data_IF_294207175908
#
_entry.id   IF_294207175908
#
_cell.length_a   1.000
_cell.length_b   1.000
_cell.length_c   1.000
_cell.angle_alpha   90.00
_cell.angle_beta   90.00
_cell.angle_gamma   90.00
#
_symmetry.space_group_name_H-M   'P 1'
#
loop_
_entity.id
_entity.type
_entity.pdbx_description
1 polymer ?
#
# COMPACT_ATOMS: atom_id res chain seq x y z
N UNK A 1 20.63 -66.99 -2.75
CA UNK A 1 20.75 -65.56 -2.01
C UNK A 1 20.46 -64.70 -2.47
N UNK A 2 19.62 -64.26 -1.11
CA UNK A 2 18.74 -62.68 -1.26
C UNK A 2 17.80 -62.71 -1.79
N UNK A 3 15.96 -62.78 -1.31
CA UNK A 3 15.80 -61.72 -0.37
C UNK A 3 14.82 -60.29 -1.13
N UNK A 4 13.65 -61.26 -1.00
CA UNK A 4 12.39 -59.50 -0.78
C UNK A 4 12.82 -58.32 -1.15
N UNK A 5 11.88 -57.65 -2.11
CA UNK A 5 11.32 -56.06 -2.19
C UNK A 5 10.31 -56.40 -3.23
N UNK A 6 9.01 -56.06 -3.14
CA UNK A 6 8.46 -54.97 -2.52
C UNK A 6 7.54 -55.04 -2.60
N UNK A 7 6.28 -55.91 -1.41
CA UNK A 7 5.23 -55.92 -1.42
C UNK A 7 4.66 -54.63 -0.56
N UNK A 8 4.77 -53.24 -1.28
CA UNK A 8 4.88 -51.93 -0.91
C UNK A 8 4.09 -50.92 -1.84
N UNK A 9 2.83 -51.39 -2.03
CA UNK A 9 1.89 -49.95 -2.86
C UNK A 9 0.42 -50.28 -2.54
N UNK A 10 0.00 -50.42 -1.70
CA UNK A 10 -1.37 -50.47 -1.36
C UNK A 10 -1.39 -50.47 0.36
N UNK A 11 -0.23 -49.83 1.00
CA UNK A 11 -0.33 -49.13 2.20
C UNK A 11 -0.14 -47.32 2.50
N UNK A 12 -0.72 -46.30 1.43
CA UNK A 12 -1.25 -45.07 1.88
C UNK A 12 -2.80 -44.81 2.08
N UNK A 13 -3.46 -45.90 2.29
CA UNK A 13 -4.44 -45.08 3.35
C UNK A 13 -4.07 -44.86 5.03
N UNK A 14 -4.34 -43.88 5.33
CA UNK A 14 -4.20 -43.52 6.85
C UNK A 14 -3.04 -42.87 6.87
N UNK A 15 -2.85 -41.26 5.78
CA UNK A 15 -2.47 -39.76 6.75
C UNK A 15 -2.66 -39.84 7.94
N UNK A 16 -2.69 -39.75 9.48
CA UNK A 16 -3.50 -39.78 10.32
C UNK A 16 -3.28 -38.46 10.13
N UNK A 17 -4.53 -37.20 10.10
CA UNK A 17 -4.90 -36.23 10.94
C UNK A 17 -4.17 -35.73 11.96
N UNK A 18 -3.58 -35.58 12.26
CA UNK A 18 -3.09 -35.18 13.92
C UNK A 18 -3.98 -34.00 14.30
N UNK A 19 -5.05 -33.93 14.90
CA UNK A 19 -5.74 -32.86 15.47
C UNK A 19 -5.01 -32.62 16.94
N UNK A 20 -4.03 -31.23 16.85
CA UNK A 20 -3.17 -30.58 17.85
C UNK A 20 -4.16 -30.35 18.54
N UNK A 21 -4.60 -31.14 19.62
CA UNK A 21 -4.92 -30.20 20.65
C UNK A 21 -4.33 -29.38 21.59
N UNK A 22 -4.29 -27.92 21.18
CA UNK A 22 -3.82 -26.48 21.36
C UNK A 22 -4.71 -25.76 22.59
N UNK A 23 -4.50 -26.12 23.98
CA UNK A 23 -5.42 -25.15 25.13
C UNK A 23 -5.45 -23.48 24.62
N UNK A 24 -4.52 -23.38 23.91
CA UNK A 24 -4.71 -21.94 23.72
C UNK A 24 -6.41 -21.45 22.82
N UNK A 25 -6.72 -22.62 22.13
CA UNK A 25 -7.80 -21.57 21.36
C UNK A 25 -9.29 -22.45 21.74
N UNK A 26 -9.10 -23.62 22.65
CA UNK A 26 -10.49 -24.39 23.69
C UNK A 26 -11.36 -23.48 24.14
N UNK A 27 -12.09 -23.69 25.03
CA UNK A 27 -12.79 -22.81 26.09
C UNK A 27 -12.50 -21.07 26.65
N UNK A 28 -13.08 -20.76 26.36
CA UNK A 28 -12.57 -19.03 27.19
C UNK A 28 -11.29 -18.58 25.59
N UNK A 29 -11.00 -18.92 24.93
CA UNK A 29 -10.38 -18.30 23.93
C UNK A 29 -10.67 -17.16 23.28
N UNK A 30 -12.32 -17.21 23.32
CA UNK A 30 -13.18 -16.64 22.69
C UNK A 30 -14.35 -16.06 23.35
N UNK A 31 -13.73 -14.57 23.96
CA UNK A 31 -14.49 -14.19 25.20
C UNK A 31 -15.95 -13.63 24.57
N UNK A 32 -17.11 -13.97 24.68
CA UNK A 32 -18.46 -13.29 24.64
C UNK A 32 -19.02 -12.50 26.36
N UNK A 33 -19.08 -11.05 25.37
CA UNK A 33 -19.78 -10.32 26.64
C UNK A 33 -21.00 -9.50 26.22
N UNK A 34 -22.62 -10.19 26.87
CA UNK A 34 -24.03 -9.92 26.04
C UNK A 34 -24.25 -10.05 25.01
N UNK A 35 -24.08 -11.36 24.83
CA UNK A 35 -23.91 -12.30 23.51
C UNK A 35 -23.07 -11.36 22.31
N UNK A 36 -22.01 -10.96 22.42
CA UNK A 36 -20.94 -10.38 21.47
C UNK A 36 -19.63 -10.55 22.11
N UNK A 37 -19.23 -11.06 20.76
CA UNK A 37 -17.34 -11.29 20.90
C UNK A 37 -16.62 -9.96 21.60
N UNK A 38 -15.85 -9.93 22.43
CA UNK A 38 -14.97 -9.41 23.02
C UNK A 38 -13.74 -9.27 23.72
N UNK A 39 -13.05 -9.14 22.28
CA UNK A 39 -11.63 -8.89 22.94
C UNK A 39 -10.97 -8.09 23.81
N UNK A 40 -10.56 -8.40 24.97
CA UNK A 40 -9.81 -7.16 26.16
C UNK A 40 -8.65 -7.49 26.54
N UNK A 41 -7.53 -6.77 26.25
CA UNK A 41 -6.90 -7.17 27.60
C UNK A 41 -6.33 -5.40 27.85
N UNK A 42 -5.24 -5.68 29.12
CA UNK A 42 -4.95 -4.21 30.01
C UNK A 42 -3.02 -4.50 29.56
N UNK A 43 -2.75 -3.54 28.91
CA UNK A 43 -1.23 -3.53 28.97
C UNK A 43 -0.52 -2.37 29.94
N UNK A 44 0.08 -2.86 31.02
CA UNK A 44 0.59 -1.82 31.77
C UNK A 44 1.92 -1.40 30.75
N UNK A 45 2.13 -0.13 31.58
CA UNK A 45 3.34 0.56 31.00
C UNK A 45 4.76 0.16 31.80
N UNK A 46 5.72 -0.57 31.70
CA UNK A 46 6.76 -0.89 32.61
C UNK A 46 7.24 0.54 33.59
N UNK A 47 7.40 1.48 33.48
CA UNK A 47 7.83 2.67 33.51
C UNK A 47 6.93 3.56 34.10
N UNK A 48 7.15 4.49 34.84
CA UNK A 48 6.01 5.72 35.06
C UNK A 48 5.86 6.85 33.86
N UNK A 49 4.97 7.43 33.41
CA UNK A 49 4.37 7.69 32.29
C UNK A 49 3.40 8.29 32.45
N UNK A 50 2.81 10.08 32.45
CA UNK A 50 1.70 10.62 32.41
C UNK A 50 0.46 10.04 31.22
N UNK A 51 -0.35 10.40 31.39
CA UNK A 51 -1.88 9.63 30.99
C UNK A 51 -1.79 10.49 29.32
N UNK A 52 -0.99 11.67 29.49
CA UNK A 52 -1.17 12.68 28.29
C UNK A 52 0.20 12.12 27.56
N UNK A 53 1.25 11.86 27.70
CA UNK A 53 2.09 11.00 27.29
C UNK A 53 1.75 9.62 26.85
N UNK A 54 1.17 9.00 27.34
CA UNK A 54 0.43 7.61 27.33
C UNK A 54 -0.11 7.64 26.48
N UNK A 55 -1.07 8.80 26.35
CA UNK A 55 -2.26 8.61 25.18
C UNK A 55 -1.62 8.87 23.62
N UNK A 56 -0.49 10.14 23.63
CA UNK A 56 0.11 10.55 22.78
C UNK A 56 0.43 9.49 21.95
N UNK A 57 1.18 8.39 22.68
CA UNK A 57 2.21 7.47 22.05
C UNK A 57 1.15 6.40 21.71
N UNK A 58 -0.08 6.13 22.42
CA UNK A 58 -1.09 5.44 21.71
C UNK A 58 -1.84 5.92 20.33
N UNK A 59 -1.90 7.04 20.00
CA UNK A 59 -2.47 8.12 18.97
C UNK A 59 -1.42 7.60 18.11
N UNK A 60 -0.15 7.89 18.29
CA UNK A 60 1.03 7.77 17.26
C UNK A 60 1.14 6.14 16.74
N UNK A 61 1.14 5.32 17.62
CA UNK A 61 0.88 3.78 17.18
C UNK A 61 -0.19 3.87 16.25
N UNK A 62 -1.22 3.97 16.90
CA UNK A 62 -2.62 3.91 16.07
C UNK A 62 -2.72 4.73 15.18
N UNK A 63 -2.41 5.37 14.88
CA UNK A 63 -1.73 6.30 13.21
C UNK A 63 -0.90 5.84 12.22
N UNK A 64 0.18 5.11 12.86
CA UNK A 64 1.17 4.01 12.16
C UNK A 64 0.67 3.12 11.69
N UNK A 65 -0.37 2.13 12.55
CA UNK A 65 -1.21 0.63 12.15
C UNK A 65 -2.23 0.68 11.66
N UNK A 66 -3.04 1.74 11.52
CA UNK A 66 -4.56 2.02 11.10
C UNK A 66 -4.48 3.28 10.21
N UNK A 67 -3.50 3.84 10.38
CA UNK A 67 -3.59 5.33 9.31
C UNK A 67 -3.14 4.74 7.90
N UNK A 68 -4.09 4.01 6.66
CA UNK A 68 -3.23 3.61 5.82
C UNK A 68 -2.26 3.92 4.73
N UNK A 69 -1.18 4.43 5.23
CA UNK A 69 -0.02 5.34 4.34
C UNK A 69 0.70 3.84 3.59
N UNK A 70 0.84 3.04 4.19
CA UNK A 70 2.24 2.13 3.57
C UNK A 70 1.90 0.40 3.75
N UNK A 71 0.87 0.02 4.53
CA UNK A 71 0.51 -1.63 3.92
C UNK A 71 0.54 -2.09 2.09
N UNK A 72 1.29 -3.39 2.47
CA UNK A 72 1.30 -4.34 1.02
C UNK A 72 -0.34 -4.62 0.80
N UNK A 73 -1.25 -4.47 1.56
CA UNK A 73 -2.49 -5.23 1.60
C UNK A 73 -3.47 -4.43 0.74
N UNK A 74 -3.29 -3.31 -0.18
CA UNK A 74 -4.13 -2.45 -0.66
C UNK A 74 -5.36 -2.31 -0.73
N UNK A 75 -6.06 -3.04 -0.14
CA UNK A 75 -7.63 -3.51 -0.37
C UNK A 75 -7.99 -3.02 1.17
N UNK A 76 -7.47 -3.09 2.10
CA UNK A 76 -7.84 -2.80 3.29
C UNK A 76 -8.07 -1.88 3.92
N UNK A 77 -9.20 -1.28 4.25
CA UNK A 77 -9.47 -0.24 4.93
C UNK A 77 -9.57 0.22 6.32
N UNK A 78 -7.78 0.11 6.58
CA UNK A 78 -7.65 0.67 7.87
C UNK A 78 -8.09 2.50 8.35
N UNK A 79 -8.36 2.60 9.16
CA UNK A 79 -8.63 3.95 9.77
C UNK A 79 -8.60 4.46 10.96
N UNK A 80 -7.96 5.61 11.45
CA UNK A 80 -8.33 6.24 13.05
C UNK A 80 -9.62 7.01 12.46
N UNK A 81 -10.86 6.18 13.14
CA UNK A 81 -12.20 6.75 13.52
C UNK A 81 -12.14 8.01 14.01
N UNK A 82 -11.44 8.10 15.37
CA UNK A 82 -11.68 8.66 16.53
C UNK A 82 -10.50 9.01 17.65
N UNK A 83 -9.98 10.10 17.66
CA UNK A 83 -8.95 10.05 18.69
C UNK A 83 -9.29 11.23 19.45
N UNK A 84 -9.63 11.37 20.75
CA UNK A 84 -10.23 12.32 21.89
C UNK A 84 -9.16 12.15 23.01
N UNK A 85 -8.26 12.92 22.97
CA UNK A 85 -7.23 13.28 24.25
C UNK A 85 -8.12 13.22 25.79
N UNK A 86 -9.50 14.18 25.53
CA UNK A 86 -9.45 14.40 27.40
C UNK A 86 -11.06 13.14 27.76
N UNK A 87 -11.20 12.35 26.57
CA UNK A 87 -11.89 10.95 27.06
C UNK A 87 -10.29 10.07 27.09
N UNK A 88 -9.60 10.19 27.03
CA UNK A 88 -8.35 9.10 26.90
C UNK A 88 -8.84 7.71 26.02
N UNK A 89 -9.25 8.09 24.72
CA UNK A 89 -9.89 7.29 23.95
C UNK A 89 -9.39 7.36 22.58
N UNK A 90 -9.06 6.32 22.07
CA UNK A 90 -9.04 6.49 20.42
C UNK A 90 -9.82 5.18 19.69
N UNK A 91 -10.49 5.37 18.73
CA UNK A 91 -11.03 4.13 17.96
C UNK A 91 -10.53 3.80 16.43
N UNK A 92 -10.57 2.70 16.44
CA UNK A 92 -10.20 2.55 14.88
C UNK A 92 -10.82 1.37 14.15
N UNK A 93 -11.03 1.78 13.11
CA UNK A 93 -11.69 0.52 12.21
C UNK A 93 -10.61 -0.33 11.50
N UNK A 94 -10.75 -1.66 11.44
CA UNK A 94 -9.61 -2.55 10.86
C UNK A 94 -10.41 -3.15 9.98
N UNK A 95 -9.43 -3.66 8.95
CA UNK A 95 -9.32 -5.11 8.07
C UNK A 95 -8.05 -5.45 8.12
N UNK A 96 -8.03 -6.76 7.97
CA UNK A 96 -7.23 -7.52 7.96
C UNK A 96 -7.50 -9.05 7.12
N UNK A 97 -6.23 -9.30 6.61
CA UNK A 97 -6.66 -10.43 5.68
C UNK A 97 -6.13 -11.89 6.34
N UNK A 98 -7.19 -12.75 7.35
CA UNK A 98 -6.86 -14.26 7.58
C UNK A 98 -6.28 -14.84 6.82
N UNK A 99 -5.10 -15.26 6.09
CA UNK A 99 -4.25 -16.33 5.51
C UNK A 99 -5.05 -17.75 5.71
N UNK A 100 -5.93 -18.79 5.51
CA UNK A 100 -6.06 -19.91 5.90
C UNK A 100 -4.73 -20.98 4.99
N UNK A 101 -4.22 -20.51 4.11
CA UNK A 101 -3.43 -21.80 3.57
C UNK A 101 -2.85 -20.75 2.15
N UNK A 102 -1.90 -20.59 1.93
CA UNK A 102 -1.32 -20.51 0.59
C UNK A 102 -0.43 -21.31 0.08
N UNK A 103 -0.50 -21.37 -1.87
CA UNK A 103 0.48 -22.11 -2.44
C UNK A 103 0.28 -21.61 -3.61
N UNK A 104 0.87 -22.07 -4.65
CA UNK A 104 0.92 -21.79 -5.95
C UNK A 104 0.32 -21.36 -6.75
N UNK A 105 -1.32 -22.00 -6.68
CA UNK A 105 -2.02 -22.22 -7.32
C UNK A 105 -3.47 -22.29 -6.02
N UNK A 106 -3.46 -21.76 -5.08
CA UNK A 106 -4.47 -21.57 -3.88
C UNK A 106 -4.55 -20.13 -2.89
N UNK A 107 -4.94 -19.46 -2.93
CA UNK A 107 -5.21 -18.87 -2.06
C UNK A 107 -6.19 -18.72 -1.19
N UNK A 108 -6.20 -19.36 -0.03
CA UNK A 108 -7.56 -19.56 0.84
C UNK A 108 -7.41 -18.59 2.27
N UNK A 109 -8.28 -17.25 1.77
CA UNK A 109 -8.12 -16.07 2.88
C UNK A 109 -9.81 -15.41 3.01
N UNK A 110 -9.58 -14.54 4.17
CA UNK A 110 -10.79 -14.43 4.55
C UNK A 110 -10.25 -12.75 5.20
N UNK A 111 -11.20 -11.78 5.14
CA UNK A 111 -11.16 -11.01 5.27
C UNK A 111 -12.10 -10.75 6.56
N UNK A 112 -11.07 -10.38 7.57
CA UNK A 112 -11.71 -10.17 8.90
C UNK A 112 -11.74 -8.28 9.31
N UNK A 113 -13.18 -8.05 9.50
CA UNK A 113 -13.01 -6.35 9.73
C UNK A 113 -13.59 -6.29 11.28
N UNK A 114 -13.28 -5.37 11.69
CA UNK A 114 -13.27 -5.65 13.15
C UNK A 114 -13.07 -3.62 13.54
N UNK A 115 -13.60 -3.35 14.68
CA UNK A 115 -13.20 -2.03 15.54
C UNK A 115 -12.26 -2.62 16.49
N UNK A 116 -11.05 -1.79 16.36
CA UNK A 116 -10.17 -1.38 17.80
C UNK A 116 -10.14 -0.28 18.64
N UNK A 117 -10.15 -0.55 20.21
CA UNK A 117 -10.41 0.67 21.00
C UNK A 117 -9.40 0.43 22.06
N UNK A 118 -8.66 1.42 22.21
CA UNK A 118 -7.74 2.18 23.13
C UNK A 118 -7.87 3.01 24.29
N UNK A 119 -7.90 2.60 25.03
CA UNK A 119 -8.04 3.43 26.66
C UNK A 119 -7.08 3.51 26.90
N UNK A 120 -6.25 4.63 27.67
CA UNK A 120 -5.38 4.78 28.95
C UNK A 120 -5.75 5.69 29.84
N UNK A 121 -5.53 4.81 30.99
CA UNK A 121 -5.44 5.22 32.05
C UNK A 121 -4.54 4.81 33.26
N UNK A 122 -4.18 5.42 34.28
CA UNK A 122 -3.10 4.73 35.53
C UNK A 122 -2.09 4.04 34.70
N UNK A 123 -1.39 4.87 33.83
CA UNK A 123 -0.16 3.78 33.29
C UNK A 123 -0.05 2.58 32.71
N UNK A 124 -1.68 2.57 31.68
CA UNK A 124 -1.76 1.48 31.27
C UNK A 124 -2.71 1.79 30.48
N UNK A 125 -2.82 0.66 28.80
CA UNK A 125 -3.66 0.76 28.03
C UNK A 125 -4.65 -0.49 28.01
N UNK A 126 -5.53 0.02 27.78
CA UNK A 126 -7.03 -1.27 27.85
C UNK A 126 -7.16 -1.00 26.29
N UNK A 127 -7.10 -2.33 26.13
CA UNK A 127 -6.92 -2.76 24.25
C UNK A 127 -8.57 -3.81 24.06
N UNK A 128 -9.68 -3.13 23.48
CA UNK A 128 -10.54 -4.04 23.20
C UNK A 128 -11.00 -3.94 21.83
N UNK A 129 -10.76 -5.15 21.39
CA UNK A 129 -11.36 -5.51 19.61
C UNK A 129 -12.96 -6.42 19.94
N UNK A 130 -13.82 -5.43 19.44
CA UNK A 130 -15.35 -5.62 18.83
C UNK A 130 -15.98 -5.72 17.14
N UNK A 131 -16.89 -6.22 17.55
CA UNK A 131 -17.91 -6.41 15.83
C UNK A 131 -17.44 -6.82 15.05
N UNK A 132 -17.05 -8.05 15.38
CA UNK A 132 -15.97 -8.60 14.10
C UNK A 132 -16.82 -9.40 13.43
N UNK A 133 -16.38 -9.17 11.89
CA UNK A 133 -16.92 -9.93 10.85
C UNK A 133 -15.71 -10.22 9.69
N UNK A 134 -16.77 -11.36 8.68
CA UNK A 134 -15.61 -11.71 7.92
C UNK A 134 -16.49 -11.80 6.57
N UNK A 135 -15.62 -11.33 5.68
CA UNK A 135 -15.92 -11.71 3.95
C UNK A 135 -15.32 -12.62 3.07
N UNK A 136 -15.59 -13.58 3.07
CA UNK A 136 -15.36 -14.91 2.60
C UNK A 136 -16.22 -15.14 1.41
N UNK A 137 -14.94 -15.82 0.33
CA UNK A 137 -15.75 -16.37 -0.81
C UNK A 137 -16.71 -15.81 -1.41
N UNK A 138 -16.89 -14.56 -1.76
CA UNK A 138 -17.38 -13.97 -2.62
C UNK A 138 -18.99 -13.98 -2.03
N UNK A 139 -19.25 -14.11 -1.02
CA UNK A 139 -20.46 -13.98 0.20
C UNK A 139 -20.21 -12.58 -0.22
N UNK A 140 -21.90 -12.22 -0.32
CA UNK A 140 -22.72 -10.81 -0.62
C UNK A 140 -22.83 -9.99 0.82
N UNK A 141 -22.42 -11.61 2.26
CA UNK A 141 -23.10 -11.11 3.05
C UNK A 141 -22.08 -10.85 4.35
N UNK A 142 -21.56 -10.23 5.08
CA UNK A 142 -20.75 -10.29 6.54
C UNK A 142 -21.41 -11.30 7.23
N UNK A 143 -20.04 -12.13 7.68
CA UNK A 143 -20.19 -13.02 8.88
C UNK A 143 -20.26 -13.02 10.12
N UNK A 144 -21.10 -12.51 10.98
CA UNK A 144 -20.42 -11.92 12.56
C UNK A 144 -19.52 -13.25 13.45
N UNK A 145 -18.84 -13.03 14.05
CA UNK A 145 -17.83 -14.13 14.64
C UNK A 145 -18.72 -14.25 15.55
N UNK A 146 -19.26 -14.13 15.99
CA UNK A 146 -20.70 -14.82 17.38
C UNK A 146 -21.34 -16.08 16.40
N UNK A 147 -21.42 -16.51 15.29
CA UNK A 147 -22.21 -17.27 14.66
C UNK A 147 -20.93 -17.99 13.84
N UNK A 148 -19.59 -18.15 13.83
CA UNK A 148 -18.28 -18.65 13.28
C UNK A 148 -17.55 -18.87 14.41
N UNK A 149 -17.28 -18.17 14.96
CA UNK A 149 -15.93 -18.43 16.40
C UNK A 149 -16.46 -18.67 17.37
N UNK A 150 -17.24 -18.72 18.35
CA UNK A 150 -18.00 -18.39 19.34
C UNK A 150 -17.79 -19.56 20.07
N UNK A 151 -17.53 -20.29 21.35
CA UNK A 151 -17.33 -21.74 21.69
C UNK A 151 -18.28 -22.65 21.32
N UNK A 152 -19.32 -21.95 21.47
CA UNK A 152 -20.77 -22.71 20.83
C UNK A 152 -20.68 -23.47 19.23
N UNK A 153 -19.96 -22.48 18.50
CA UNK A 153 -20.42 -23.08 17.34
C UNK A 153 -18.32 -23.85 16.59
N UNK A 154 -17.44 -23.02 17.82
CA UNK A 154 -16.74 -23.66 16.90
C UNK A 154 -15.84 -24.39 17.62
N UNK A 155 -16.68 -25.15 18.73
CA UNK A 155 -16.29 -26.53 19.73
C UNK A 155 -17.02 -27.59 19.32
N UNK A 156 -16.52 -28.86 20.12
CA UNK A 156 -17.38 -29.70 20.57
C UNK A 156 -18.08 -29.15 21.05
N UNK A 157 -19.24 -30.31 21.49
CA UNK A 157 -19.88 -30.17 22.87
C UNK A 157 -19.11 -30.14 24.17
N UNK A 158 -17.96 -30.80 23.97
CA UNK A 158 -17.20 -30.85 25.12
C UNK A 158 -16.32 -30.15 25.92
N UNK A 159 -15.97 -28.89 24.51
CA UNK A 159 -15.23 -27.89 24.59
C UNK A 159 -13.75 -28.06 24.68
N UNK A 160 -13.14 -29.08 24.57
CA UNK A 160 -11.74 -29.87 24.45
C UNK A 160 -11.70 -29.96 22.99
N UNK A 161 -12.34 -29.85 22.03
CA UNK A 161 -11.80 -30.02 20.24
C UNK A 161 -12.36 -28.94 20.01
N UNK A 162 -11.44 -28.53 18.61
CA UNK A 162 -12.19 -27.50 17.92
C UNK A 162 -12.85 -27.90 16.68
N UNK A 163 -13.90 -27.44 16.39
CA UNK A 163 -14.94 -27.70 15.28
C UNK A 163 -14.27 -27.64 13.45
N UNK A 164 -14.29 -28.60 12.99
CA UNK A 164 -13.65 -28.66 11.62
C UNK A 164 -13.77 -27.34 10.39
N UNK A 165 -15.15 -27.06 10.87
CA UNK A 165 -15.72 -26.17 9.76
C UNK A 165 -15.29 -24.74 9.72
N UNK A 166 -14.92 -24.59 11.49
CA UNK A 166 -15.04 -22.74 11.64
C UNK A 166 -13.50 -22.78 12.36
N UNK A 167 -12.95 -23.99 12.57
CA UNK A 167 -11.24 -24.03 13.39
C UNK A 167 -10.41 -23.19 12.87
N UNK A 168 -10.07 -23.15 11.37
CA UNK A 168 -9.17 -22.01 10.39
C UNK A 168 -9.85 -20.14 11.19
N UNK A 169 -10.53 -20.22 10.87
CA UNK A 169 -11.51 -18.87 11.37
C UNK A 169 -10.94 -18.24 13.05
N UNK A 170 -11.43 -19.50 13.89
CA UNK A 170 -11.35 -19.32 15.53
C UNK A 170 -9.64 -19.23 16.00
N UNK A 171 -8.78 -19.99 15.01
CA UNK A 171 -7.60 -20.35 15.13
C UNK A 171 -7.11 -18.53 14.76
N UNK A 172 -6.87 -18.25 13.16
CA UNK A 172 -6.48 -16.92 13.11
C UNK A 172 -6.89 -15.86 13.19
N UNK A 173 -8.36 -16.00 13.84
CA UNK A 173 -8.86 -14.46 14.57
C UNK A 173 -7.83 -14.55 15.94
N UNK A 174 -7.96 -15.50 16.90
CA UNK A 174 -7.31 -15.58 18.29
C UNK A 174 -5.43 -14.88 18.55
N UNK A 175 -5.29 -15.52 16.93
CA UNK A 175 -3.45 -14.99 16.65
C UNK A 175 -3.36 -13.69 16.06
N UNK A 176 -4.40 -13.36 15.03
CA UNK A 176 -4.43 -11.46 14.88
C UNK A 176 -4.67 -10.81 16.24
N UNK A 177 -5.29 -11.01 16.73
CA UNK A 177 -5.52 -10.57 17.86
C UNK A 177 -4.48 -10.63 19.05
N UNK A 178 -3.92 -11.58 19.48
CA UNK A 178 -3.12 -11.44 20.05
C UNK A 178 -1.56 -10.87 19.43
N UNK A 179 -1.49 -11.13 18.09
CA UNK A 179 -0.27 -9.98 17.49
C UNK A 179 -0.56 -8.85 17.13
N UNK A 180 -1.81 -8.19 17.71
CA UNK A 180 -1.81 -6.79 17.91
C UNK A 180 -1.85 -6.23 19.39
N UNK A 181 -1.95 -7.11 20.34
CA UNK A 181 -1.52 -6.72 21.60
C UNK A 181 0.07 -7.20 22.15
N UNK A 182 0.71 -8.13 21.26
CA UNK A 182 2.12 -8.07 21.20
C UNK A 182 2.47 -6.50 20.80
N UNK A 183 1.74 -6.86 19.34
CA UNK A 183 2.37 -5.01 19.10
C UNK A 183 2.40 -3.99 19.52
N UNK A 184 1.39 -3.62 20.15
CA UNK A 184 1.14 -2.48 21.49
C UNK A 184 1.74 -2.58 22.65
N UNK A 185 1.87 -3.74 22.94
CA UNK A 185 3.05 -4.64 24.52
C UNK A 185 4.70 -4.05 23.91
N UNK A 186 4.70 -4.54 22.89
CA UNK A 186 6.20 -4.22 21.92
C UNK A 186 6.58 -2.47 22.02
N UNK A 187 5.44 -1.99 21.51
CA UNK A 187 5.57 -0.35 21.51
C UNK A 187 5.90 0.18 22.64
N UNK A 188 5.10 -0.19 23.53
CA UNK A 188 5.15 0.48 24.86
C UNK A 188 6.42 0.33 25.96
N UNK A 189 6.56 -0.67 25.81
CA UNK A 189 7.50 -1.37 26.89
C UNK A 189 9.02 -2.16 26.18
N UNK A 190 8.88 -2.16 25.14
CA UNK A 190 9.92 -2.94 24.06
C UNK A 190 10.26 -4.41 24.22
N UNK A 191 11.36 -5.14 24.12
CA UNK A 191 11.00 -6.05 22.94
C UNK A 191 11.49 -7.21 24.65
N UNK A 192 9.89 -8.08 24.82
CA UNK A 192 9.99 -8.61 26.07
C UNK A 192 10.80 -9.68 26.07
N UNK A 193 12.25 -10.63 25.88
CA UNK A 193 12.53 -11.37 26.29
C UNK A 193 12.06 -12.03 27.56
N UNK A 194 11.00 -13.11 27.02
CA UNK A 194 10.37 -14.31 28.39
C UNK A 194 9.79 -15.25 28.13
N UNK A 195 9.91 -16.27 27.59
CA UNK A 195 8.35 -17.35 26.70
C UNK A 195 9.06 -18.06 25.69
N UNK A 196 10.03 -18.96 25.82
CA UNK A 196 10.53 -19.80 24.93
C UNK A 196 9.63 -20.76 24.40
N UNK A 197 9.42 -21.20 22.62
CA UNK A 197 10.33 -22.01 22.50
C UNK A 197 10.57 -22.41 20.75
N UNK A 198 11.41 -22.43 20.41
CA UNK A 198 12.30 -22.47 19.06
C UNK A 198 11.57 -22.60 17.65
N UNK A 199 11.47 -22.33 16.39
CA UNK A 199 13.36 -21.99 15.46
C UNK A 199 12.59 -21.74 14.29
N UNK A 200 13.23 -20.33 13.18
CA UNK A 200 14.59 -20.82 13.04
C UNK A 200 14.63 -19.08 12.00
N UNK A 201 16.21 -19.26 12.24
CA UNK A 201 17.23 -17.93 12.26
C UNK A 201 17.16 -16.86 10.84
N UNK A 202 17.57 -16.15 11.37
CA UNK A 202 18.55 -15.09 9.66
C UNK A 202 19.10 -14.56 10.46
N UNK A 203 20.87 -14.26 9.74
CA UNK A 203 21.72 -14.52 10.50
C UNK A 203 22.38 -12.60 10.64
N UNK A 204 22.88 -12.38 11.83
CA UNK A 204 23.12 -11.25 12.17
C UNK A 204 24.49 -11.00 12.10
N UNK A 205 25.28 -10.15 10.89
CA UNK A 205 26.30 -10.36 9.98
C UNK A 205 26.84 -8.62 11.26
N UNK A 206 28.11 -9.48 12.12
CA UNK A 206 28.88 -8.44 13.07
C UNK A 206 29.82 -7.62 12.19
N UNK A 207 29.54 -6.30 12.42
CA UNK A 207 30.85 -5.24 11.93
C UNK A 207 31.17 -4.56 12.93
N UNK A 208 32.24 -5.16 13.40
CA UNK A 208 33.61 -4.64 14.47
C UNK A 208 34.18 -3.58 13.98
N UNK A 209 33.86 -2.69 14.85
CA UNK A 209 34.73 -0.78 14.81
C UNK A 209 35.79 -1.48 14.99
N UNK A 210 37.19 -0.44 14.20
CA UNK A 210 38.25 -0.06 14.59
C UNK A 210 38.55 1.38 15.27
N UNK A 211 39.20 1.38 16.34
CA UNK A 211 39.74 2.33 17.14
C UNK A 211 41.36 3.46 16.67
N UNK A 212 40.80 4.17 17.24
CA UNK A 212 42.12 5.71 17.77
C UNK A 212 42.98 5.88 16.27
N UNK A 213 43.76 7.83 15.73
CA UNK A 213 43.49 8.30 17.86
C UNK A 213 43.14 9.65 17.55
N UNK A 214 42.83 10.02 18.57
CA UNK A 214 43.15 11.83 18.84
C UNK A 214 44.72 12.12 18.68
N UNK A 215 44.68 13.09 18.26
CA UNK A 215 45.83 14.35 18.42
C UNK A 215 45.41 15.65 18.25
N UNK A 216 45.90 16.62 18.77
CA UNK A 216 45.53 17.81 18.86
C UNK A 216 46.14 18.40 18.55
N UNK A 217 46.01 19.77 17.51
CA UNK A 217 46.45 21.43 18.01
C UNK A 217 45.42 22.65 17.47
N UNK A 218 45.22 23.08 18.30
CA UNK A 218 45.13 24.61 18.23
C UNK A 218 46.20 25.52 17.54
N UNK A 219 45.49 26.91 16.78
CA UNK A 219 45.74 28.13 17.25
C UNK A 219 44.77 29.35 16.93
N UNK A 220 44.15 29.93 17.75
CA UNK A 220 43.50 31.30 17.95
C UNK A 220 42.94 32.33 16.71
N UNK A 221 41.89 32.95 17.60
CA UNK A 221 41.16 34.04 16.82
C UNK A 221 42.05 35.31 16.90
N UNK A 222 40.70 35.96 16.24
CA UNK A 222 41.11 37.47 17.03
C UNK A 222 39.18 37.75 17.01
N UNK A 223 38.52 38.22 17.57
CA UNK A 223 37.78 39.14 18.70
C UNK A 223 37.70 40.78 17.42
N UNK A 224 36.76 41.55 17.48
CA UNK A 224 35.51 42.03 18.38
C UNK A 224 33.76 42.88 17.29
N UNK A 225 33.26 42.67 17.46
CA UNK A 225 31.93 44.09 17.90
C UNK A 225 31.87 45.35 16.89
N UNK A 226 30.49 45.23 16.94
CA UNK A 226 30.04 46.31 17.51
C UNK A 226 28.76 46.00 16.81
N UNK A 227 27.00 46.59 17.59
CA UNK A 227 26.19 46.73 17.35
C UNK A 227 25.77 47.73 16.07
N UNK A 228 24.40 47.38 15.55
CA UNK A 228 23.42 49.06 15.59
C UNK A 228 22.27 48.27 14.58
N UNK A 229 21.14 49.03 15.32
CA UNK A 229 19.61 49.34 15.18
C UNK A 229 18.85 48.48 14.37
N UNK A 230 17.31 48.55 14.35
CA UNK A 230 16.29 47.98 13.71
C UNK A 230 15.94 49.31 13.09
N UNK A 231 15.01 49.46 11.84
CA UNK A 231 13.68 50.26 11.70
C UNK A 231 12.72 49.02 11.18
N UNK A 232 11.58 49.80 11.73
CA UNK A 232 10.16 48.98 11.48
C UNK A 232 9.65 48.43 10.41
N UNK A 233 8.39 47.42 11.04
CA UNK A 233 7.54 46.90 9.73
C UNK A 233 6.91 47.92 8.76
N UNK A 234 6.78 47.22 7.56
CA UNK A 234 6.09 48.11 6.40
C UNK A 234 4.87 47.84 6.32
N UNK A 235 3.53 48.74 6.93
CA UNK A 235 2.14 48.36 6.81
C UNK A 235 2.05 47.75 5.56
N UNK A 236 1.21 46.80 5.11
CA UNK A 236 0.13 46.37 3.95
C UNK A 236 -1.36 46.80 4.42
N UNK A 237 -1.88 47.64 3.16
CA UNK A 237 -2.84 48.25 3.39
C UNK A 237 -4.12 47.88 3.54
N UNK A 238 -5.09 48.33 3.30
CA UNK A 238 -6.61 47.66 3.21
C UNK A 238 -6.83 47.21 2.17
N UNK A 239 -8.01 46.27 3.28
CA UNK A 239 -8.84 45.27 2.43
C UNK A 239 -10.00 46.37 1.45
N UNK A 240 -10.03 45.48 0.47
CA UNK A 240 -11.59 45.65 -0.20
C UNK A 240 -12.23 44.04 -0.65
N UNK A 241 -13.32 44.54 -0.10
CA UNK A 241 -14.68 43.69 -0.02
C UNK A 241 -14.83 42.84 -1.33
N UNK A 242 -14.84 41.76 -1.27
CA UNK A 242 -14.97 41.20 -2.72
C UNK A 242 -16.19 40.18 -1.96
N UNK A 243 -17.33 40.71 -2.67
CA UNK A 243 -18.92 40.01 -2.27
C UNK A 243 -18.93 38.84 -2.87
N UNK A 244 -19.48 38.06 -1.74
CA UNK A 244 -20.04 36.45 -2.32
C UNK A 244 -21.25 36.50 -2.94
N UNK A 245 -21.61 36.04 -4.39
CA UNK A 245 -21.85 34.97 -5.14
C UNK A 245 -21.24 34.28 -6.36
N UNK A 246 -21.31 33.14 -6.18
CA UNK A 246 -21.22 32.19 -7.20
C UNK A 246 -21.29 30.25 -6.13
N UNK A 247 -22.63 29.51 -6.06
CA UNK A 247 -23.02 28.59 -5.56
C UNK A 247 -22.31 27.48 -6.77
N UNK A 248 -21.92 26.33 -6.46
CA UNK A 248 -21.34 25.30 -7.41
C UNK A 248 -21.69 25.47 -8.57
N UNK A 249 -21.05 25.84 -9.56
CA UNK A 249 -22.06 25.54 -11.14
C UNK A 249 -21.02 23.92 -11.33
N UNK A 250 -22.27 23.26 -11.53
CA UNK A 250 -22.00 21.94 -12.19
C UNK A 250 -21.27 21.81 -13.14
N UNK A 251 -20.42 21.59 -13.83
CA UNK A 251 -20.06 21.17 -14.80
C UNK A 251 -20.47 19.83 -15.24
N UNK A 252 -21.36 20.02 -16.27
CA UNK A 252 -22.33 19.14 -16.87
C UNK A 252 -21.23 18.54 -18.00
N UNK A 253 -21.41 17.01 -18.14
CA UNK A 253 -20.80 15.79 -18.59
C UNK A 253 -20.97 16.13 -20.15
N UNK A 254 -20.32 17.19 -20.76
CA UNK A 254 -20.28 17.50 -22.31
C UNK A 254 -19.76 15.70 -23.00
N UNK A 255 -20.42 15.62 -23.88
CA UNK A 255 -20.62 14.18 -24.74
C UNK A 255 -19.18 14.12 -25.37
N UNK A 256 -18.31 13.57 -25.09
CA UNK A 256 -17.38 13.07 -25.56
C UNK A 256 -17.32 11.63 -26.21
N UNK A 257 -16.93 11.33 -27.22
CA UNK A 257 -16.79 10.22 -28.28
C UNK A 257 -16.95 8.95 -27.86
N UNK A 258 -17.85 7.85 -27.28
CA UNK A 258 -17.89 6.77 -26.79
C UNK A 258 -16.99 5.70 -27.26
N UNK A 259 -16.04 5.68 -26.16
CA UNK A 259 -14.99 4.41 -26.72
C UNK A 259 -15.46 3.41 -26.66
N UNK A 260 -15.96 2.26 -27.49
CA UNK A 260 -16.66 0.57 -27.41
C UNK A 260 -15.33 0.12 -26.54
N UNK A 261 -16.63 -0.14 -25.42
CA UNK A 261 -16.58 -1.01 -24.22
C UNK A 261 -15.42 -0.23 -23.51
N UNK A 262 -15.91 1.01 -22.61
CA UNK A 262 -15.17 2.07 -22.40
C UNK A 262 -16.26 2.90 -21.32
N UNK A 263 -16.50 3.06 -20.19
CA UNK A 263 -16.66 4.22 -19.71
C UNK A 263 -15.96 5.43 -19.44
N UNK A 264 -16.20 6.39 -19.61
CA UNK A 264 -15.63 7.65 -19.12
C UNK A 264 -15.41 7.82 -17.64
N UNK A 265 -14.80 8.26 -16.76
CA UNK A 265 -14.97 8.74 -16.00
C UNK A 265 -14.14 10.17 -15.36
N UNK A 266 -14.06 11.41 -14.52
CA UNK A 266 -13.28 12.31 -14.20
C UNK A 266 -12.27 11.78 -13.40
N UNK A 267 -11.37 12.55 -13.52
CA UNK A 267 -9.67 11.98 -12.76
C UNK A 267 -9.49 11.91 -11.18
N UNK A 268 -10.68 12.49 -10.74
CA UNK A 268 -11.11 12.22 -9.17
C UNK A 268 -11.67 10.66 -8.99
N UNK A 269 -12.10 9.96 -10.06
CA UNK A 269 -13.20 8.66 -9.76
C UNK A 269 -11.66 7.94 -10.13
N UNK A 270 -10.62 8.18 -10.25
CA UNK A 270 -9.76 7.64 -10.57
C UNK A 270 -9.38 6.05 -9.31
N UNK A 271 -9.92 4.92 -10.01
CA UNK A 271 -9.76 3.72 -8.69
C UNK A 271 -8.60 3.45 -8.60
N UNK A 272 -8.03 3.26 -6.82
CA UNK A 272 -6.82 3.07 -6.07
C UNK A 272 -5.98 3.80 -6.21
N UNK A 273 -5.29 3.27 -5.64
CA UNK A 273 -3.49 3.93 -5.29
C UNK A 273 -2.76 4.32 -6.33
N UNK A 274 -2.22 5.88 -6.94
CA UNK A 274 -1.55 5.31 -8.48
C UNK A 274 0.05 4.85 -8.10
N UNK A 275 0.43 4.92 -6.37
CA UNK A 275 1.92 3.92 -6.40
C UNK A 275 1.88 2.25 -7.07
N UNK A 276 0.41 2.12 -6.74
CA UNK A 276 0.38 0.70 -6.44
C UNK A 276 -0.23 0.51 -7.92
N UNK A 277 -0.90 1.39 -9.01
CA UNK A 277 -1.31 1.07 -10.21
C UNK A 277 -0.06 1.26 -11.03
N UNK A 278 1.37 2.65 -10.95
CA UNK A 278 2.63 2.46 -11.47
C UNK A 278 3.21 1.30 -11.54
N UNK A 279 3.38 0.11 -10.20
CA UNK A 279 4.10 -0.68 -10.26
C UNK A 279 3.59 -2.09 -10.97
N UNK A 280 2.23 -2.13 -11.77
CA UNK A 280 2.01 -3.02 -12.24
C UNK A 280 1.95 -2.84 -13.65
N UNK A 281 2.17 -3.60 -15.06
CA UNK A 281 1.53 -3.49 -16.33
C UNK A 281 0.69 -2.61 -16.83
N UNK A 282 2.07 -1.21 -16.98
CA UNK A 282 1.37 -0.56 -17.59
C UNK A 282 2.17 0.01 -18.87
N UNK A 283 1.27 0.54 -20.12
CA UNK A 283 1.99 0.88 -21.30
C UNK A 283 1.63 2.48 -21.19
N UNK A 284 3.01 3.16 -21.94
CA UNK A 284 2.63 4.64 -22.82
C UNK A 284 3.14 4.26 -24.14
N UNK A 285 2.21 5.09 -24.60
CA UNK A 285 2.06 4.61 -25.81
C UNK A 285 1.75 6.39 -26.75
N UNK A 286 2.83 6.72 -27.23
CA UNK A 286 3.06 8.11 -27.73
C UNK A 286 3.35 8.28 -29.61
N UNK A 287 3.43 9.29 -30.49
CA UNK A 287 3.88 9.23 -31.50
C UNK A 287 2.70 9.98 -32.61
N UNK A 288 2.98 10.15 -33.86
CA UNK A 288 2.05 10.24 -34.65
C UNK A 288 1.67 9.57 -35.55
N UNK A 289 0.54 9.74 -36.19
CA UNK A 289 -0.08 8.57 -37.43
C UNK A 289 0.97 7.70 -37.60
N UNK A 290 1.87 8.67 -38.33
CA UNK A 290 3.22 7.95 -39.07
C UNK A 290 4.32 7.53 -38.29
N UNK A 291 4.90 8.05 -36.91
CA UNK A 291 5.72 7.23 -36.31
C UNK A 291 5.07 7.17 -34.33
N UNK A 292 4.54 6.18 -34.26
CA UNK A 292 4.20 5.13 -33.12
C UNK A 292 5.14 4.55 -31.98
N UNK A 293 4.81 4.84 -31.23
CA UNK A 293 5.76 3.40 -30.29
C UNK A 293 5.07 3.42 -29.25
N UNK A 294 5.31 2.38 -28.62
CA UNK A 294 4.68 1.65 -27.18
C UNK A 294 6.07 1.37 -26.38
N UNK A 295 5.72 1.89 -24.75
CA UNK A 295 6.87 0.67 -23.88
C UNK A 295 6.19 0.86 -22.80
N UNK A 296 6.59 -0.23 -22.09
CA UNK A 296 6.10 -0.39 -20.85
C UNK A 296 7.25 0.59 -19.89
N UNK A 297 6.71 1.38 -19.11
CA UNK A 297 6.90 2.37 -17.91
C UNK A 297 6.39 1.23 -16.55
N UNK A 298 7.54 2.15 -15.61
CA UNK A 298 7.34 1.91 -14.34
C UNK A 298 7.61 2.88 -13.13
N UNK A 299 7.83 3.95 -14.09
CA UNK A 299 8.15 5.00 -13.11
C UNK A 299 7.12 6.20 -13.51
N UNK A 300 6.49 6.83 -12.54
CA UNK A 300 5.76 8.01 -12.91
C UNK A 300 5.08 8.41 -11.86
N UNK A 301 3.91 9.06 -11.94
CA UNK A 301 3.06 9.90 -10.90
C UNK A 301 1.42 10.35 -11.64
N UNK A 302 0.52 10.61 -11.06
CA UNK A 302 -0.55 11.49 -10.71
C UNK A 302 -0.68 12.52 -10.34
N UNK A 303 -0.73 14.03 -10.13
CA UNK A 303 -1.62 14.95 -9.39
C UNK A 303 -2.18 16.05 -10.05
N UNK A 304 -1.95 16.99 -9.11
CA UNK A 304 -2.62 18.47 -9.79
C UNK A 304 -1.26 19.52 -9.75
N UNK A 305 -1.45 20.39 -11.16
CA UNK A 305 -0.07 21.34 -11.44
C UNK A 305 -1.17 21.71 -12.46
N UNK A 306 -0.64 23.56 -11.84
CA UNK A 306 -1.68 24.64 -12.16
C UNK A 306 -3.15 24.61 -12.58
N UNK A 307 -3.15 24.01 -11.62
CA UNK A 307 -5.28 23.56 -10.70
C UNK A 307 -5.47 22.55 -12.43
N UNK A 308 -4.76 21.31 -12.43
CA UNK A 308 -5.22 20.75 -13.71
C UNK A 308 -4.46 19.56 -13.68
N UNK A 309 -5.54 18.33 -13.30
CA UNK A 309 -5.19 17.00 -13.36
C UNK A 309 -4.44 16.66 -14.43
N UNK A 310 -2.78 16.42 -13.98
CA UNK A 310 -1.43 15.47 -14.69
C UNK A 310 -1.48 14.13 -14.52
N UNK A 311 -0.59 13.61 -15.43
CA UNK A 311 0.41 12.81 -15.07
C UNK A 311 1.54 12.86 -15.41
N UNK A 312 2.89 12.48 -14.20
CA UNK A 312 3.95 12.62 -14.56
C UNK A 312 4.64 11.38 -15.27
N UNK A 313 5.66 11.58 -16.71
CA UNK A 313 6.29 10.60 -16.95
C UNK A 313 7.91 10.77 -16.73
N UNK A 314 8.72 9.75 -16.91
CA UNK A 314 9.85 9.95 -16.50
C UNK A 314 10.51 8.79 -17.72
N UNK A 315 10.94 9.35 -19.10
CA UNK A 315 11.73 8.71 -19.88
C UNK A 315 13.64 8.48 -19.63
N UNK A 316 13.84 7.63 -20.03
CA UNK A 316 15.52 7.74 -20.16
C UNK A 316 15.81 7.91 -21.87
N UNK A 317 16.84 9.16 -21.65
CA UNK A 317 16.99 9.36 -23.13
C UNK A 317 17.55 8.14 -23.88
N UNK A 318 18.09 7.42 -23.07
CA UNK A 318 18.35 6.51 -24.49
C UNK A 318 17.26 5.24 -24.86
N UNK A 319 16.16 5.66 -24.68
CA UNK A 319 14.42 5.03 -24.96
C UNK A 319 14.06 5.45 -26.30
N UNK A 320 14.01 5.03 -27.45
CA UNK A 320 13.45 5.37 -29.10
C UNK A 320 11.91 6.33 -28.80
N UNK A 321 11.43 5.99 -27.35
CA UNK A 321 10.06 6.48 -26.79
C UNK A 321 10.14 7.85 -27.01
N UNK A 322 11.65 8.55 -26.28
CA UNK A 322 11.86 9.57 -25.98
C UNK A 322 11.73 10.58 -27.61
N UNK A 323 11.64 10.03 -28.87
CA UNK A 323 11.69 10.26 -30.13
C UNK A 323 10.03 10.72 -30.44
N UNK A 324 9.48 9.80 -30.06
CA UNK A 324 7.85 9.70 -30.18
C UNK A 324 7.24 10.50 -29.59
N UNK A 325 7.65 10.59 -28.02
CA UNK A 325 6.78 11.53 -26.79
C UNK A 325 7.16 12.74 -26.75
N UNK A 326 8.30 13.37 -27.74
CA UNK A 326 8.96 14.50 -28.10
C UNK A 326 7.97 15.13 -29.41
N UNK A 327 8.22 14.42 -30.41
CA UNK A 327 7.19 14.70 -31.59
C UNK A 327 5.54 14.99 -31.63
N UNK A 328 5.13 13.83 -30.72
CA UNK A 328 3.48 13.93 -30.22
C UNK A 328 3.03 14.93 -29.46
N UNK A 329 1.99 15.52 -29.62
CA UNK A 329 1.61 16.62 -29.04
C UNK A 329 0.48 15.25 -27.53
N UNK A 330 0.09 14.31 -27.78
CA UNK A 330 -0.61 14.04 -27.20
C UNK A 330 -0.11 12.41 -26.61
N UNK A 331 -0.46 11.52 -25.86
CA UNK A 331 0.26 10.24 -25.57
C UNK A 331 -0.99 9.94 -24.69
N UNK A 332 -0.80 8.14 -24.65
CA UNK A 332 -1.96 7.62 -23.25
C UNK A 332 -0.71 6.79 -22.24
N UNK A 333 -1.33 7.00 -20.94
CA UNK A 333 -0.99 5.44 -20.19
C UNK A 333 -2.23 4.41 -20.17
N UNK A 334 -1.61 3.12 -20.40
CA UNK A 334 -2.67 2.14 -20.42
C UNK A 334 -2.44 1.09 -19.43
N UNK A 335 -3.08 0.94 -18.76
CA UNK A 335 -3.53 -0.23 -17.20
C UNK A 335 -3.79 -1.74 -17.99
N UNK A 336 -3.15 -3.18 -17.36
CA UNK A 336 -3.60 -4.36 -18.15
C UNK A 336 -3.75 -5.32 -16.95
N UNK A 337 -4.38 -6.01 -16.99
CA UNK A 337 -3.89 -7.54 -15.97
C UNK A 337 -3.05 -8.05 -16.19
N UNK A 338 -2.71 -9.18 -15.23
CA UNK A 338 -1.87 -10.12 -15.52
C UNK A 338 -1.90 -10.84 -16.49
N UNK A 339 -3.31 -11.09 -17.30
CA UNK A 339 -3.14 -11.50 -18.42
C UNK A 339 -2.35 -11.19 -19.76
N UNK A 340 -2.05 -10.22 -19.86
CA UNK A 340 -1.32 -9.34 -20.93
C UNK A 340 0.41 -9.24 -20.97
N UNK A 341 0.80 -9.61 -19.77
CA UNK A 341 1.83 -9.30 -19.30
C UNK A 341 3.16 -10.02 -19.75
N UNK A 342 3.33 -11.22 -20.83
CA UNK A 342 3.92 -11.34 -21.85
C UNK A 342 4.14 -10.46 -23.09
N UNK A 343 2.94 -9.78 -23.19
CA UNK A 343 2.74 -8.40 -24.01
C UNK A 343 3.45 -7.34 -23.93
N UNK A 344 3.10 -6.95 -22.55
CA UNK A 344 3.98 -5.85 -21.82
C UNK A 344 5.63 -6.15 -21.75
N UNK A 345 6.05 -7.31 -21.08
CA UNK A 345 7.31 -7.50 -21.25
C UNK A 345 8.11 -7.38 -22.77
N UNK A 346 7.54 -8.10 -23.52
CA UNK A 346 8.13 -7.67 -24.85
C UNK A 346 7.79 -6.43 -25.60
N UNK A 347 6.80 -5.52 -25.25
CA UNK A 347 7.06 -3.92 -25.23
C UNK A 347 8.07 -3.44 -24.43
N UNK A 348 8.78 -3.80 -23.60
CA UNK A 348 9.63 -3.36 -22.63
C UNK A 348 11.18 -4.25 -22.94
N UNK A 349 11.22 -5.49 -23.73
CA UNK A 349 12.72 -5.85 -24.07
C UNK A 349 13.12 -5.57 -25.13
N UNK A 350 12.34 -5.32 -26.44
CA UNK A 350 13.03 -5.15 -27.68
C UNK A 350 12.32 -3.45 -27.98
N UNK A 351 13.18 -2.99 -28.63
CA UNK A 351 13.18 -1.62 -29.32
C UNK A 351 12.36 -1.45 -30.50
N UNK A 352 11.39 0.24 -30.50
CA UNK A 352 10.59 0.36 -31.25
C UNK A 352 11.91 1.27 -32.95
N UNK A 353 12.94 1.69 -32.35
CA UNK A 353 13.71 1.64 -33.45
C UNK A 353 13.65 1.19 -34.93
N UNK A 354 13.94 -0.43 -34.43
CA UNK A 354 13.83 -1.26 -35.74
C UNK A 354 12.71 -2.44 -35.38
N UNK A 355 11.62 -2.53 -34.60
CA UNK A 355 10.74 -2.99 -34.85
C UNK A 355 9.44 -2.60 -34.24
N UNK A 356 8.88 -3.04 -35.06
CA UNK A 356 7.34 -2.38 -34.80
C UNK A 356 6.69 -3.42 -33.76
N UNK A 357 6.38 -2.67 -32.50
CA UNK A 357 6.46 -3.59 -31.09
C UNK A 357 4.50 -3.53 -30.98
N UNK A 358 3.61 -2.52 -31.76
CA UNK A 358 1.85 -2.87 -31.82
C UNK A 358 2.03 -3.93 -32.10
N UNK A 359 2.52 -4.46 -33.70
CA UNK A 359 2.26 -5.50 -34.41
C UNK A 359 3.05 -7.06 -33.58
N UNK A 360 3.93 -6.53 -33.27
CA UNK A 360 5.00 -7.72 -32.43
C UNK A 360 4.46 -8.13 -30.63
N UNK A 361 3.34 -6.89 -30.36
CA UNK A 361 2.88 -7.16 -28.94
C UNK A 361 1.48 -7.70 -29.19
N UNK A 362 0.64 -8.26 -30.44
CA UNK A 362 -0.32 -8.45 -30.25
C UNK A 362 -1.54 -8.21 -30.21
N UNK A 363 -1.14 -6.93 -29.35
CA UNK A 363 -2.62 -5.97 -29.06
C UNK A 363 -3.24 -4.99 -29.84
N UNK A 364 -4.70 -4.99 -29.83
CA UNK A 364 -5.29 -4.53 -30.96
C UNK A 364 -5.23 -3.02 -30.35
N UNK A 365 -4.89 -2.09 -31.43
CA UNK A 365 -4.80 -0.75 -31.36
C UNK A 365 -6.19 -0.32 -31.51
N UNK A 366 -6.55 0.82 -30.85
CA UNK A 366 -7.41 1.77 -30.41
C UNK A 366 -7.47 3.37 -30.64
N UNK A 367 -8.58 4.12 -31.01
CA UNK A 367 -8.39 5.49 -30.86
C UNK A 367 -9.04 6.22 -30.01
N UNK A 368 -8.46 6.82 -29.33
CA UNK A 368 -9.18 7.76 -28.06
C UNK A 368 -9.81 9.25 -28.58
N UNK A 369 -10.56 10.11 -28.02
CA UNK A 369 -11.10 10.67 -28.99
C UNK A 369 -10.47 12.24 -28.96
N UNK A 370 -8.89 12.27 -28.54
CA UNK A 370 -7.93 13.09 -29.07
C UNK A 370 -6.63 12.57 -30.19
N UNK A 371 -7.37 11.73 -30.77
CA UNK A 371 -6.66 11.00 -31.55
C UNK A 371 -5.19 9.76 -31.48
N UNK A 372 -4.97 9.79 -29.79
CA UNK A 372 -3.96 9.23 -29.32
C UNK A 372 -4.32 7.81 -29.02
N UNK A 373 -3.25 7.04 -29.14
CA UNK A 373 -3.36 5.22 -29.39
C UNK A 373 -3.30 4.97 -28.26
N UNK A 374 -4.44 4.03 -27.55
CA UNK A 374 -4.27 2.93 -26.91
C UNK A 374 -4.60 1.75 -27.44
N UNK A 375 -5.00 0.48 -26.50
CA UNK A 375 -5.22 -0.69 -26.79
C UNK A 375 -6.43 -1.27 -26.14
N UNK A 376 -7.11 -2.37 -26.88
CA UNK A 376 -8.91 -2.40 -26.19
C UNK A 376 -8.75 -3.39 -25.44
N UNK A 377 -7.28 -4.22 -25.03
CA UNK A 377 -7.05 -4.79 -23.87
C UNK A 377 -7.00 -4.24 -22.73
N UNK A 378 -6.65 -2.53 -23.08
CA UNK A 378 -6.74 -1.99 -21.42
C UNK A 378 -7.66 -2.13 -20.75
N UNK A 379 -7.95 -2.43 -19.23
CA UNK A 379 -8.32 -1.87 -18.20
C UNK A 379 -8.97 -0.41 -18.14
N UNK A 380 -7.99 0.22 -18.29
CA UNK A 380 -8.20 1.52 -17.75
C UNK A 380 -6.70 2.51 -19.00
N UNK A 381 -7.38 3.56 -19.25
CA UNK A 381 -6.83 4.29 -20.12
C UNK A 381 -6.68 5.93 -19.82
N UNK A 382 -5.35 6.54 -19.40
CA UNK A 382 -5.81 8.15 -19.46
C UNK A 382 -5.25 8.40 -21.23
N UNK A 383 -5.64 9.40 -21.05
CA UNK A 383 -5.55 10.44 -22.31
C UNK A 383 -4.76 11.86 -22.11
N UNK A 384 -3.61 12.17 -22.22
CA UNK A 384 -3.04 13.43 -22.04
C UNK A 384 -2.45 13.89 -22.99
N UNK A 385 -2.44 15.13 -22.72
CA UNK A 385 -1.66 16.65 -23.17
C UNK A 385 -0.69 16.82 -22.99
N UNK A 386 0.35 16.86 -23.44
CA UNK A 386 1.54 17.16 -22.72
C UNK A 386 1.70 18.34 -22.88
N UNK A 387 2.13 19.26 -21.67
CA UNK A 387 2.42 20.14 -21.29
C UNK A 387 3.75 20.93 -20.47
N UNK A 388 4.41 20.22 -19.88
CA UNK A 388 6.25 20.50 -19.62
C UNK A 388 6.75 19.57 -20.05
N UNK A 389 7.58 19.82 -20.75
CA UNK A 389 8.43 18.70 -20.80
C UNK A 389 9.80 19.19 -20.51
N UNK A 390 10.78 18.54 -19.97
CA UNK A 390 12.02 19.19 -18.81
C UNK A 390 13.20 17.91 -18.81
N UNK A 391 14.25 18.05 -19.37
CA UNK A 391 15.33 17.58 -18.78
C UNK A 391 15.93 17.80 -17.42
N UNK A 392 15.63 16.31 -16.57
CA UNK A 392 16.40 16.53 -15.23
C UNK A 392 18.32 16.61 -15.60
N UNK A 393 18.57 17.61 -14.72
CA UNK A 393 19.83 17.80 -14.87
C UNK A 393 20.64 17.25 -13.43
N UNK A 394 21.76 16.93 -13.83
CA UNK A 394 22.71 16.13 -12.33
C UNK A 394 22.62 16.98 -11.05
N UNK A 395 22.66 18.27 -11.08
CA UNK A 395 22.49 19.45 -10.11
C UNK A 395 21.02 19.23 -9.52
N UNK A 396 19.86 19.06 -10.26
CA UNK A 396 18.88 18.78 -9.56
C UNK A 396 18.37 17.53 -8.82
N UNK A 397 19.62 16.70 -8.73
CA UNK A 397 19.08 15.40 -7.62
C UNK A 397 19.79 15.93 -6.44
N UNK A 398 19.23 16.32 -5.42
CA UNK A 398 19.47 16.21 -3.99
C UNK A 398 20.38 15.56 -3.51
N UNK A 399 19.75 13.88 -3.42
CA UNK A 399 20.56 12.82 -3.10
C UNK A 399 21.34 12.32 -4.02
N UNK A 400 22.36 12.68 -4.15
CA UNK A 400 23.37 12.03 -4.60
C UNK A 400 23.83 10.54 -4.68
N UNK A 401 23.26 9.79 -3.55
CA UNK A 401 23.23 8.33 -3.26
C UNK A 401 21.81 7.32 -4.74
N UNK A 402 20.99 8.46 -4.64
CA UNK A 402 19.80 7.84 -5.69
C UNK A 402 20.20 7.06 -6.70
N UNK A 403 21.33 8.17 -7.84
CA UNK A 403 21.01 7.70 -9.14
C UNK A 403 22.34 6.35 -9.08
N UNK A 404 21.82 5.28 -8.94
CA UNK A 404 22.88 4.61 -9.48
C UNK A 404 23.28 3.88 -10.86
N UNK A 405 24.44 3.85 -11.23
CA UNK A 405 25.04 3.53 -12.04
C UNK A 405 24.41 3.28 -13.59
N UNK A 406 23.48 2.51 -13.43
CA UNK A 406 22.74 1.35 -14.55
C UNK A 406 21.55 2.37 -15.10
N UNK A 407 20.81 3.18 -13.88
CA UNK A 407 19.40 4.62 -14.72
C UNK A 407 20.14 5.85 -15.04
N UNK A 408 21.64 5.86 -14.56
CA UNK A 408 22.20 7.69 -15.64
C UNK A 408 22.91 7.14 -16.27
N UNK A 409 23.02 5.62 -16.30
CA UNK A 409 24.67 5.56 -17.35
C UNK A 409 24.40 6.39 -19.19
N UNK A 410 23.18 6.26 -19.40
CA UNK A 410 22.94 7.00 -20.85
C UNK A 410 22.14 9.02 -20.60
N UNK A 411 22.75 9.34 -19.35
CA UNK A 411 22.04 10.29 -19.34
C UNK A 411 20.66 10.53 -17.97
N UNK A 412 20.27 11.74 -17.71
CA UNK A 412 19.23 11.66 -16.31
C UNK A 412 17.72 11.09 -17.36
N UNK A 413 16.81 11.17 -16.83
CA UNK A 413 15.77 11.23 -17.43
C UNK A 413 15.14 12.46 -17.81
N UNK A 414 14.13 12.55 -18.68
CA UNK A 414 13.77 13.54 -19.24
C UNK A 414 11.90 13.68 -18.52
N UNK A 415 11.62 14.48 -17.91
CA UNK A 415 10.22 14.43 -17.10
C UNK A 415 9.25 15.12 -18.08
N UNK A 416 7.95 14.22 -18.47
CA UNK A 416 6.85 14.49 -19.20
C UNK A 416 6.15 15.33 -17.95
N UNK A 417 5.24 16.14 -18.29
CA UNK A 417 3.74 16.44 -17.67
C UNK A 417 2.82 16.63 -18.58
N UNK A 418 1.65 15.66 -18.45
CA UNK A 418 1.05 16.11 -19.39
C UNK A 418 -0.72 16.28 -18.28
N UNK A 419 -1.62 17.33 -18.79
CA UNK A 419 -2.90 17.66 -18.97
C UNK A 419 -3.68 15.78 -19.32
N UNK A 420 -4.28 15.27 -17.99
CA UNK A 420 -5.20 14.43 -18.38
C UNK A 420 -6.78 14.85 -18.76
N UNK A 421 -6.93 14.60 -20.00
CA UNK A 421 -8.17 14.84 -20.54
C UNK A 421 -8.94 14.20 -20.73
N UNK A 422 -8.97 12.85 -20.32
CA UNK A 422 -9.94 11.87 -20.42
C UNK A 422 -9.34 10.92 -19.75
N UNK A 423 -10.48 10.04 -18.99
CA UNK A 423 -9.84 8.44 -17.64
C UNK A 423 -11.02 7.94 -18.47
N UNK A 424 -10.74 6.39 -19.13
CA UNK A 424 -11.61 5.43 -19.76
C UNK A 424 -11.10 4.16 -19.04
N UNK A 425 -12.70 3.31 -18.15
CA UNK A 425 -12.38 2.17 -17.69
C UNK A 425 -13.44 1.18 -17.96
N UNK A 426 -12.72 0.00 -18.60
CA UNK A 426 -13.87 -0.92 -18.83
C UNK A 426 -15.69 -1.18 -17.36
#
# INVERSE_FOLDING_TARGET
>A
MKNSLLFFLCAVFSLVVSAQDNPKYLVGAVPEVDGKIVFSKKIPVKGQISDEQLFSLMEKWAINNYDNAQTDEKDLNNRVLLSKADDKMIACFGEKYLEFKRSSLVLDRAKMIYQLILETKDGACEVTLRNIKYSYSDSKKLLPAEEMISDKIALNKKGDKLNRYYDKFRIHTVDSVNGIYKSIDIYLNGINTTGATTSLQAEAKTYSAPAVPQKDSSVEVPLAAAAQSIPDPVQVAASIPITSNNAPQTIAAGGVAAMEGFRQITPDKIPGNIIKLLGDWILITSGTADQMNVMTASWGGLGTFWEKPVSFCFLNPSRYSVQTMDKGETYTISFYTEAYKDALRYCGSVSGRTTDKIKGSGLTPIKTPSGATAFAEAWMIFECKKIVVQPITPEAVVDKSLPNKDWSKSGYHKMYIGEILNVWIK
#
